data_IF_317776357827
#
_entry.id   IF_317776357827
#
_cell.length_a   1.000
_cell.length_b   1.000
_cell.length_c   1.000
_cell.angle_alpha   90.00
_cell.angle_beta   90.00
_cell.angle_gamma   90.00
#
_symmetry.space_group_name_H-M   'P 1'
#
loop_
_entity.id
_entity.type
_entity.pdbx_description
1 polymer ?
#
# COMPACT_ATOMS: atom_id res chain seq x y z
N UNK A 1 22.73 -65.24 13.69
CA UNK A 1 22.07 -64.92 14.72
C UNK A 1 21.85 -62.84 13.49
N UNK A 2 20.81 -63.12 12.96
CA UNK A 2 20.70 -61.61 12.20
C UNK A 2 20.15 -60.64 12.82
N UNK A 3 21.30 -59.73 13.59
CA UNK A 3 20.73 -58.33 14.43
C UNK A 3 19.91 -57.64 13.37
N UNK A 4 18.48 -57.68 13.82
CA UNK A 4 17.76 -56.61 13.08
C UNK A 4 17.64 -55.35 13.13
N UNK A 5 18.43 -54.50 13.06
CA UNK A 5 18.25 -53.00 13.49
C UNK A 5 16.55 -51.98 12.77
N UNK A 6 16.08 -52.34 13.69
CA UNK A 6 14.68 -51.25 13.78
C UNK A 6 15.44 -49.67 14.00
N UNK A 7 15.43 -49.26 12.66
CA UNK A 7 15.49 -47.88 12.63
C UNK A 7 14.67 -46.92 12.27
N UNK A 8 13.99 -46.81 13.99
CA UNK A 8 12.75 -45.93 14.43
C UNK A 8 12.96 -44.62 13.51
N UNK A 9 12.77 -44.27 12.77
CA UNK A 9 12.87 -43.01 12.12
C UNK A 9 11.20 -42.22 12.74
N UNK A 10 12.15 -41.65 13.99
CA UNK A 10 11.11 -40.78 14.96
C UNK A 10 11.33 -39.20 13.62
N UNK A 11 9.82 -39.38 12.72
CA UNK A 11 9.74 -38.53 12.30
C UNK A 11 9.26 -36.89 12.91
N UNK A 12 10.35 -36.05 13.47
CA UNK A 12 10.18 -35.22 13.57
C UNK A 12 9.15 -34.27 13.01
N UNK A 13 7.86 -34.28 13.62
CA UNK A 13 6.75 -33.72 12.68
C UNK A 13 7.03 -32.15 13.43
N UNK A 14 8.44 -31.33 12.89
CA UNK A 14 7.80 -29.90 13.57
C UNK A 14 6.64 -29.34 12.63
N UNK A 15 5.86 -28.36 13.52
CA UNK A 15 4.83 -27.89 13.25
C UNK A 15 5.23 -26.62 12.10
N UNK A 16 5.01 -26.74 11.05
CA UNK A 16 5.23 -25.86 9.96
C UNK A 16 4.15 -25.00 10.36
N UNK A 17 4.52 -23.95 11.33
CA UNK A 17 3.76 -22.91 12.07
C UNK A 17 3.30 -22.06 10.38
N UNK A 18 1.97 -22.81 9.72
CA UNK A 18 1.62 -22.12 8.51
C UNK A 18 1.22 -20.73 8.87
N UNK A 19 1.87 -20.17 8.33
CA UNK A 19 1.71 -18.44 8.51
C UNK A 19 0.48 -18.25 7.85
N UNK A 20 -0.48 -17.44 8.53
CA UNK A 20 -1.56 -17.14 7.95
C UNK A 20 -1.42 -16.27 6.17
N UNK A 21 -2.59 -16.47 5.48
CA UNK A 21 -2.74 -15.78 4.44
C UNK A 21 -2.86 -13.90 5.04
N UNK A 22 -2.93 -13.45 5.91
CA UNK A 22 -2.45 -12.59 6.25
C UNK A 22 -1.18 -11.91 6.51
N UNK A 23 -0.78 -12.70 7.33
CA UNK A 23 0.70 -12.43 7.55
C UNK A 23 1.79 -12.81 6.70
N UNK A 24 1.64 -13.91 5.79
CA UNK A 24 2.78 -13.78 4.64
C UNK A 24 2.18 -12.50 3.72
N UNK A 25 1.34 -11.78 3.70
CA UNK A 25 0.73 -10.85 2.67
C UNK A 25 1.38 -9.34 3.07
N UNK A 26 1.13 -9.61 4.53
CA UNK A 26 1.75 -8.24 5.40
C UNK A 26 3.28 -8.39 5.59
N UNK A 27 3.89 -9.49 5.35
CA UNK A 27 5.42 -9.94 5.26
C UNK A 27 5.84 -9.53 3.89
N UNK A 28 5.31 -9.64 3.16
CA UNK A 28 5.67 -9.50 2.05
C UNK A 28 5.45 -7.80 1.09
N UNK A 29 4.71 -6.93 1.70
CA UNK A 29 3.89 -5.56 1.98
C UNK A 29 5.44 -5.03 2.83
N UNK A 30 5.84 -5.19 3.93
CA UNK A 30 6.52 -4.68 5.00
C UNK A 30 7.88 -5.03 4.38
N UNK A 31 8.13 -5.58 3.57
CA UNK A 31 9.49 -6.10 2.54
C UNK A 31 9.63 -5.54 1.40
N UNK A 32 8.64 -4.65 1.26
CA UNK A 32 8.34 -4.46 0.02
C UNK A 32 8.88 -4.99 -1.41
N UNK A 33 8.59 -6.39 -1.26
CA UNK A 33 8.65 -7.54 -2.33
C UNK A 33 7.31 -7.42 -3.10
N UNK A 34 7.10 -6.50 -3.88
CA UNK A 34 6.59 -6.22 -4.99
C UNK A 34 5.67 -7.41 -6.12
N UNK A 35 6.91 -8.05 -6.41
CA UNK A 35 6.69 -9.24 -6.91
C UNK A 35 5.92 -10.47 -6.83
N UNK A 36 6.76 -10.79 -5.31
CA UNK A 36 6.57 -11.90 -4.47
C UNK A 36 4.72 -11.51 -3.87
N UNK A 37 4.48 -9.99 -4.01
CA UNK A 37 3.19 -10.30 -3.48
C UNK A 37 2.29 -9.73 -4.69
N UNK A 38 2.98 -9.80 -5.64
CA UNK A 38 2.12 -10.09 -7.16
C UNK A 38 1.59 -11.51 -7.34
N UNK A 39 2.38 -12.12 -7.15
CA UNK A 39 2.14 -13.74 -7.30
C UNK A 39 1.56 -14.32 -6.29
N UNK A 40 1.79 -14.32 -5.25
CA UNK A 40 1.60 -14.96 -4.13
C UNK A 40 0.12 -14.38 -3.90
N UNK A 41 -0.67 -12.85 -3.81
CA UNK A 41 -1.92 -12.65 -3.85
C UNK A 41 -3.05 -13.02 -4.62
N UNK A 42 -3.25 -13.34 -5.91
CA UNK A 42 -4.19 -14.59 -6.31
C UNK A 42 -4.07 -15.22 -5.88
N UNK A 43 -3.58 -16.17 -5.17
CA UNK A 43 -3.16 -17.75 -4.77
C UNK A 43 -3.85 -17.73 -2.91
N UNK A 44 -3.74 -16.09 -1.98
CA UNK A 44 -3.61 -15.97 -0.85
C UNK A 44 -4.85 -15.37 -0.56
N UNK A 45 -5.47 -14.77 -1.44
CA UNK A 45 -7.01 -13.64 -1.36
C UNK A 45 -7.99 -14.71 -0.49
N UNK A 46 -8.35 -15.27 -1.38
CA UNK A 46 -10.05 -15.71 -0.60
C UNK A 46 -9.30 -16.72 0.50
N UNK A 47 -7.96 -16.65 1.04
CA UNK A 47 -7.84 -17.45 2.32
C UNK A 47 -7.77 -16.20 3.34
N UNK A 48 -7.75 -15.06 2.98
CA UNK A 48 -7.61 -13.57 3.56
C UNK A 48 -8.41 -13.28 4.33
N UNK A 49 -8.75 -12.83 5.60
CA UNK A 49 -9.98 -12.53 6.38
C UNK A 49 -9.91 -11.18 6.74
N UNK A 50 -9.09 -10.17 6.29
CA UNK A 50 -9.11 -8.82 6.08
C UNK A 50 -9.47 -8.25 5.23
N UNK A 51 -10.28 -7.42 4.72
CA UNK A 51 -10.86 -6.96 3.56
C UNK A 51 -9.86 -5.50 3.45
N UNK A 52 -9.58 -4.50 4.52
CA UNK A 52 -8.55 -4.06 4.53
C UNK A 52 -7.10 -4.23 3.65
N UNK A 53 -6.75 -5.11 4.30
CA UNK A 53 -5.44 -6.42 4.05
C UNK A 53 -5.26 -6.20 2.22
N UNK A 54 -6.71 -7.16 2.06
CA UNK A 54 -6.77 -7.49 0.61
C UNK A 54 -6.60 -6.17 -0.28
N UNK A 55 -7.82 -4.76 -0.08
CA UNK A 55 -7.97 -3.96 -0.88
C UNK A 55 -6.25 -2.93 -0.63
N UNK A 56 -5.53 -3.02 0.16
CA UNK A 56 -3.98 -2.57 0.57
C UNK A 56 -3.40 -3.36 -0.63
N UNK A 57 -3.13 -4.32 -0.55
CA UNK A 57 -2.44 -5.02 -1.38
C UNK A 57 -2.78 -5.13 -2.99
N UNK A 58 -4.41 -5.01 -3.33
CA UNK A 58 -4.29 -4.58 -4.54
C UNK A 58 -3.83 -3.16 -4.98
N UNK A 59 -4.21 -2.26 -4.38
CA UNK A 59 -3.56 -0.68 -4.25
C UNK A 59 -1.99 -0.55 -4.99
N UNK A 60 -1.00 -1.63 -3.86
CA UNK A 60 0.42 -1.52 -3.61
C UNK A 60 0.92 -2.31 -4.70
N UNK A 61 0.31 -3.15 -5.46
CA UNK A 61 0.33 -3.87 -6.72
C UNK A 61 -0.08 -3.39 -7.79
N UNK A 62 -1.15 -2.72 -8.09
CA UNK A 62 -1.72 -2.07 -8.70
C UNK A 62 -0.91 -0.42 -9.35
N UNK A 63 -0.29 -0.29 -8.38
CA UNK A 63 0.49 0.95 -7.88
C UNK A 63 1.80 0.62 -8.55
N UNK A 64 2.63 -0.85 -8.06
CA UNK A 64 3.94 -0.55 -8.58
C UNK A 64 4.18 -1.57 -9.85
N UNK A 65 3.09 -1.85 -10.19
CA UNK A 65 2.60 -2.81 -11.96
C UNK A 65 2.57 -1.60 -13.10
N UNK A 66 2.67 -0.19 -12.78
CA UNK A 66 1.80 0.75 -13.55
C UNK A 66 0.27 0.69 -14.03
N UNK A 67 -0.61 0.23 -12.87
CA UNK A 67 -1.55 0.46 -13.24
C UNK A 67 -2.33 1.48 -12.66
N UNK A 68 -2.43 2.84 -12.71
CA UNK A 68 -3.00 3.64 -12.28
C UNK A 68 -4.29 4.21 -11.84
N UNK A 69 -5.11 3.77 -12.61
CA UNK A 69 -6.15 3.84 -12.82
C UNK A 69 -7.02 2.83 -11.81
N UNK A 70 -6.98 1.69 -11.79
CA UNK A 70 -7.40 0.73 -10.62
C UNK A 70 -6.67 1.07 -8.85
N UNK A 71 -5.19 1.51 -8.78
CA UNK A 71 -4.70 2.08 -7.69
C UNK A 71 -5.55 3.42 -6.96
N UNK A 72 -5.88 3.99 -7.98
CA UNK A 72 -6.54 5.68 -7.57
C UNK A 72 -7.98 5.34 -7.21
N UNK A 73 -8.63 4.11 -7.70
CA UNK A 73 -9.81 3.60 -8.13
C UNK A 73 -9.94 2.55 -6.03
N UNK A 74 -8.93 2.02 -6.37
CA UNK A 74 -8.44 1.35 -4.75
C UNK A 74 -8.64 2.23 -3.93
N UNK A 75 -7.19 3.21 -3.48
CA UNK A 75 -7.48 4.22 -2.37
C UNK A 75 -8.92 4.98 -2.42
N UNK A 76 -9.48 5.33 -3.42
CA UNK A 76 -10.66 5.80 -3.36
C UNK A 76 -11.89 4.56 -2.50
N UNK A 77 -11.83 3.51 -2.46
CA UNK A 77 -12.84 2.87 -2.13
C UNK A 77 -11.99 2.32 -0.60
N UNK A 78 -10.97 2.55 -0.38
CA UNK A 78 -9.92 2.45 1.01
C UNK A 78 -10.34 3.82 2.30
N UNK A 79 -10.01 4.90 1.60
CA UNK A 79 -10.19 6.25 2.04
C UNK A 79 -12.11 6.09 2.55
N UNK A 80 -13.09 5.45 1.14
CA UNK A 80 -14.60 5.64 2.06
C UNK A 80 -14.71 4.53 2.98
N UNK A 81 -14.53 3.30 2.96
CA UNK A 81 -14.95 2.60 3.28
C UNK A 81 -14.05 2.01 4.72
N UNK A 82 -12.84 1.77 4.86
CA UNK A 82 -11.48 1.96 5.79
C UNK A 82 -11.43 2.95 6.22
N UNK A 83 -11.81 4.04 6.38
CA UNK A 83 -11.51 5.39 6.79
C UNK A 83 -10.86 4.89 8.50
N UNK A 84 -11.62 4.29 9.09
CA UNK A 84 -11.51 4.29 10.70
C UNK A 84 -10.63 3.37 10.92
N UNK A 85 -10.49 2.26 9.86
CA UNK A 85 -9.37 1.01 10.31
C UNK A 85 -7.53 1.66 9.85
N UNK A 86 -7.70 2.95 8.95
CA UNK A 86 -6.54 2.99 8.96
C UNK A 86 -5.71 3.57 9.74
N UNK A 87 -6.38 4.68 10.27
CA UNK A 87 -5.45 5.52 11.34
C UNK A 87 -5.15 6.60 10.47
N UNK A 88 -4.92 7.77 11.22
CA UNK A 88 -4.75 8.74 10.46
C UNK A 88 -3.86 9.12 9.04
N UNK A 89 -2.61 8.77 9.97
CA UNK A 89 -1.24 8.73 9.61
C UNK A 89 -1.54 8.12 7.90
N UNK A 90 -2.78 6.77 7.89
CA UNK A 90 -2.15 6.31 6.86
C UNK A 90 -2.96 6.86 5.79
N UNK A 91 -4.00 7.29 6.51
CA UNK A 91 -5.09 8.27 5.06
C UNK A 91 -3.98 9.10 4.59
N UNK A 92 -3.60 9.96 5.14
CA UNK A 92 -2.74 10.87 4.74
C UNK A 92 -1.53 10.29 3.60
N UNK A 93 -1.23 9.39 3.85
CA UNK A 93 -0.57 8.14 3.30
C UNK A 93 -0.65 8.19 2.11
N UNK A 94 -1.96 7.79 1.81
CA UNK A 94 -3.28 7.17 0.89
C UNK A 94 -3.31 8.22 0.20
N UNK A 95 -3.92 9.43 0.86
CA UNK A 95 -3.77 10.91 -0.40
C UNK A 95 -2.88 11.19 -0.67
N UNK A 96 -2.01 11.26 -0.05
CA UNK A 96 -0.48 11.60 -0.92
C UNK A 96 0.34 10.84 -2.47
N UNK A 97 -0.51 9.88 -2.17
CA UNK A 97 -0.17 8.68 -3.03
C UNK A 97 -0.88 8.53 -4.03
N UNK A 98 -2.37 8.89 -3.78
CA UNK A 98 -3.09 9.36 -4.32
C UNK A 98 -3.01 10.64 -5.66
N UNK A 99 -2.30 11.75 -4.89
CA UNK A 99 -1.97 12.73 -5.92
C UNK A 99 -0.63 12.32 -6.38
N UNK A 100 0.55 11.75 -6.44
CA UNK A 100 1.52 11.13 -7.16
C UNK A 100 0.75 10.75 -8.47
N UNK A 101 0.08 9.44 -8.02
CA UNK A 101 -0.94 9.15 -9.11
C UNK A 101 -1.59 9.72 -10.26
N UNK A 102 -1.66 10.76 -9.61
CA UNK A 102 -2.92 11.62 -10.42
C UNK A 102 -1.69 12.74 -11.04
N UNK A 103 -0.72 13.17 -10.50
CA UNK A 103 0.27 13.76 -11.20
C UNK A 103 1.26 13.14 -12.50
N UNK A 104 1.38 11.71 -11.95
CA UNK A 104 1.71 10.80 -13.24
C UNK A 104 0.58 10.62 -14.10
N UNK A 105 -0.73 10.94 -14.10
CA UNK A 105 -1.18 10.59 -15.29
C UNK A 105 -1.43 11.86 -16.07
N UNK A 106 -0.87 13.19 -15.72
CA UNK A 106 -0.99 14.03 -16.23
C UNK A 106 -2.39 15.23 -15.69
N UNK A 107 -2.94 14.87 -14.63
CA UNK A 107 -3.92 15.39 -14.08
C UNK A 107 -3.43 16.42 -12.94
N UNK A 108 -2.76 17.00 -13.40
CA UNK A 108 -1.84 18.21 -12.72
C UNK A 108 -2.85 19.10 -11.94
N UNK A 109 -3.46 19.41 -12.42
CA UNK A 109 -4.98 20.53 -11.63
C UNK A 109 -5.18 19.70 -10.40
N UNK A 110 -5.91 18.73 -10.63
CA UNK A 110 -6.75 17.40 -9.65
C UNK A 110 -5.05 17.51 -7.89
N UNK A 111 -3.92 17.36 -8.88
CA UNK A 111 -2.97 16.86 -7.61
C UNK A 111 -2.44 18.10 -7.39
N UNK A 112 -2.52 19.17 -7.45
CA UNK A 112 -2.31 20.48 -7.34
C UNK A 112 -3.20 20.75 -6.21
N UNK A 113 -4.13 21.00 -6.64
CA UNK A 113 -5.69 20.84 -5.37
C UNK A 113 -5.60 20.11 -4.23
N UNK A 114 -5.02 18.78 -4.62
CA UNK A 114 -5.41 18.07 -3.32
C UNK A 114 -3.99 17.99 -2.25
N UNK A 115 -2.98 18.15 -3.02
CA UNK A 115 -2.14 18.39 -2.49
C UNK A 115 -1.63 19.80 -1.46
N UNK A 116 -2.35 20.74 -1.93
CA UNK A 116 -2.14 21.70 -1.34
C UNK A 116 -3.60 21.67 -0.11
N UNK A 117 -4.66 21.23 -0.58
CA UNK A 117 -5.32 20.82 0.90
C UNK A 117 -5.11 19.94 1.95
N UNK A 118 -4.04 19.12 1.51
CA UNK A 118 -3.62 18.38 2.52
C UNK A 118 -2.34 19.57 3.27
N UNK A 119 -1.66 20.10 2.79
CA UNK A 119 -0.93 21.42 3.42
C UNK A 119 -1.57 21.88 4.14
N UNK A 120 -2.51 22.19 3.48
CA UNK A 120 -3.36 23.60 4.51
C UNK A 120 -3.84 22.36 5.99
N UNK A 121 -4.60 21.53 5.82
CA UNK A 121 -4.80 20.60 6.81
C UNK A 121 -4.15 20.22 7.68
N UNK A 122 -2.88 19.88 7.48
CA UNK A 122 -1.57 19.95 8.09
C UNK A 122 -0.95 21.20 9.02
N UNK A 123 -0.71 22.44 8.22
CA UNK A 123 -0.84 23.45 9.17
C UNK A 123 -2.07 23.92 9.90
N UNK A 124 -3.31 23.71 9.66
CA UNK A 124 -4.48 24.05 10.44
C UNK A 124 -4.11 23.01 11.66
N UNK A 125 -3.89 22.00 11.84
CA UNK A 125 -3.13 21.05 12.79
C UNK A 125 -1.95 21.13 13.39
N UNK A 126 -1.32 22.89 13.13
CA UNK A 126 -0.06 22.86 13.95
C UNK A 126 0.99 21.69 14.20
N UNK A 127 1.64 21.07 12.86
CA UNK A 127 2.25 20.32 12.35
C UNK A 127 3.29 21.09 11.90
N UNK A 128 4.61 20.31 12.66
CA UNK A 128 6.00 20.51 12.30
C UNK A 128 6.12 20.60 10.89
N UNK A 129 7.15 21.58 10.13
CA UNK A 129 7.24 22.19 8.84
C UNK A 129 7.87 20.76 7.88
N UNK A 130 8.69 19.91 8.74
CA UNK A 130 8.98 18.76 8.24
C UNK A 130 8.30 17.48 7.80
N UNK A 131 6.79 17.65 7.75
CA UNK A 131 5.76 16.95 8.09
C UNK A 131 5.21 17.16 6.50
N UNK A 132 4.88 18.71 5.87
CA UNK A 132 4.40 18.61 4.89
C UNK A 132 5.29 19.79 4.10
N UNK A 133 6.85 19.34 4.17
CA UNK A 133 8.22 20.17 2.92
C UNK A 133 7.73 19.41 2.19
N UNK A 134 7.60 18.29 1.99
CA UNK A 134 7.94 17.50 0.54
C UNK A 134 6.58 17.79 0.09
N UNK A 135 5.74 17.99 0.43
CA UNK A 135 4.17 18.06 -0.31
C UNK A 135 4.40 19.60 -1.00
N UNK A 136 5.09 20.63 -0.28
CA UNK A 136 5.41 22.21 -0.76
C UNK A 136 6.03 21.92 -2.25
N UNK A 137 6.93 20.94 -1.98
CA UNK A 137 7.75 20.57 -3.51
C UNK A 137 7.34 19.97 -4.36
N UNK A 138 6.40 19.25 -4.61
CA UNK A 138 5.40 18.35 -4.78
C UNK A 138 4.33 19.00 -5.32
N UNK A 139 3.84 19.89 -4.84
CA UNK A 139 2.98 20.80 -4.93
C UNK A 139 2.90 21.70 -5.87
N UNK A 140 4.57 22.48 -5.52
CA UNK A 140 5.43 23.71 -6.44
C UNK A 140 5.48 23.08 -8.08
N UNK A 141 5.90 21.54 -8.43
CA UNK A 141 5.86 21.24 -9.27
C UNK A 141 4.46 20.83 -10.05
N UNK A 142 4.07 20.01 -9.74
CA UNK A 142 2.69 20.26 -10.23
C UNK A 142 1.85 21.28 -10.80
N UNK A 143 2.02 22.62 -9.77
CA UNK A 143 1.61 24.03 -10.16
C UNK A 143 2.08 24.27 -11.59
N UNK A 144 3.54 24.12 -11.80
CA UNK A 144 4.53 24.51 -12.81
C UNK A 144 3.60 24.27 -13.81
N UNK A 145 4.00 22.57 -14.24
CA UNK A 145 3.32 21.52 -15.17
C UNK A 145 1.99 22.08 -15.34
N UNK A 146 0.64 22.64 -14.30
CA UNK A 146 -0.80 22.99 -14.96
C UNK A 146 -0.79 23.84 -15.54
N UNK A 147 0.36 24.98 -14.90
CA UNK A 147 0.48 26.58 -16.07
C UNK A 147 0.77 26.38 -17.53
N UNK A 148 1.83 25.12 -17.61
CA UNK A 148 1.76 25.15 -18.84
C UNK A 148 1.49 24.29 -20.32
N UNK A 149 0.20 23.79 -19.13
CA UNK A 149 -0.67 23.00 -20.72
C UNK A 149 -1.99 23.99 -20.55
N UNK A 150 -1.91 25.20 -20.08
CA UNK A 150 -2.68 26.86 -20.50
C UNK A 150 -2.52 27.63 -21.14
#
# INVERSE_FOLDING_TARGET
>A
MKKLFLLAAVLFSIPVFSQSADERIGTLINQSDWFGLEENYPILKDSMQGDFLKLMSEIMIDYNFNRPDKAISGIRKLLTNHQNEIGGSNVLGMTILACQIDGLRGNYASAAQNAQSIIDQLKAQNAEKEAYEGLEQVFSFYRTNYRQDN
#
